data_IF_979087482831
#
_entry.id   IF_979087482831
#
_cell.length_a   1.000
_cell.length_b   1.000
_cell.length_c   1.000
_cell.angle_alpha   90.00
_cell.angle_beta   90.00
_cell.angle_gamma   90.00
#
_symmetry.space_group_name_H-M   'P 1'
#
loop_
_entity.id
_entity.type
_entity.pdbx_description
1 polymer ?
#
# COMPACT_ATOMS: atom_id res chain seq x y z
N UNK A 1 7.47 2.90 -0.05
CA UNK A 1 7.40 2.12 1.49
C UNK A 1 7.49 1.09 0.65
N UNK A 2 8.16 -0.23 0.62
CA UNK A 2 8.39 -1.50 0.41
C UNK A 2 7.18 -2.81 1.46
N UNK A 3 5.98 -2.36 0.44
CA UNK A 3 4.72 -3.27 1.36
C UNK A 3 5.37 -5.02 0.81
N UNK A 4 6.03 -5.65 2.18
CA UNK A 4 6.22 -7.26 1.18
C UNK A 4 5.01 -8.00 1.63
N UNK A 5 4.71 -8.71 0.41
CA UNK A 5 3.58 -9.78 0.53
C UNK A 5 3.91 -11.38 1.35
N UNK A 6 2.76 -12.07 2.31
CA UNK A 6 1.73 -11.45 1.63
C UNK A 6 1.35 -10.57 2.60
N UNK A 7 0.53 -9.49 2.53
CA UNK A 7 -0.79 -8.86 3.61
C UNK A 7 -0.94 -9.68 4.49
N UNK A 8 -0.57 -9.07 5.76
CA UNK A 8 -0.59 -9.77 7.05
C UNK A 8 -1.03 -8.46 8.10
N UNK A 9 -1.75 -8.60 9.62
CA UNK A 9 -1.78 -7.39 10.43
C UNK A 9 -0.74 -6.78 10.53
N UNK A 10 0.61 -7.14 10.62
CA UNK A 10 2.12 -6.84 10.92
C UNK A 10 2.09 -5.44 9.77
N UNK A 11 2.21 -6.05 8.27
CA UNK A 11 2.38 -5.49 7.23
C UNK A 11 1.49 -4.41 7.21
N UNK A 12 -0.02 -4.17 7.41
CA UNK A 12 -0.78 -3.41 7.63
C UNK A 12 -0.74 -2.15 8.64
N UNK A 13 -0.39 -2.36 10.08
CA UNK A 13 0.07 -1.76 10.80
C UNK A 13 1.40 -1.03 10.61
N UNK A 14 2.37 -1.53 10.09
CA UNK A 14 3.59 -0.81 9.41
C UNK A 14 3.23 0.25 8.02
N UNK A 15 2.06 -0.38 7.45
CA UNK A 15 1.92 0.64 6.16
C UNK A 15 0.98 2.13 7.02
N UNK A 16 0.52 2.00 7.60
CA UNK A 16 -0.44 2.76 8.06
C UNK A 16 0.27 3.57 8.99
N UNK A 17 1.16 2.99 9.75
CA UNK A 17 2.14 4.43 10.30
C UNK A 17 2.98 5.04 9.98
N UNK A 18 3.90 4.41 8.07
CA UNK A 18 4.35 5.06 7.41
C UNK A 18 3.56 6.32 6.80
N UNK A 19 2.37 5.70 6.21
CA UNK A 19 1.41 6.86 6.10
C UNK A 19 1.16 8.25 6.62
N UNK A 20 0.61 7.44 8.08
CA UNK A 20 0.18 9.12 9.11
C UNK A 20 1.74 9.72 9.47
N UNK A 21 3.00 9.43 9.46
CA UNK A 21 4.17 9.77 9.60
C UNK A 21 4.51 11.02 8.45
N UNK A 22 4.57 10.25 7.46
CA UNK A 22 4.57 10.78 5.89
C UNK A 22 3.60 12.16 5.71
N UNK A 23 1.99 12.14 5.72
CA UNK A 23 1.30 12.73 5.79
C UNK A 23 1.54 13.85 7.16
N UNK A 24 1.90 13.48 8.39
CA UNK A 24 1.91 14.36 9.46
C UNK A 24 2.84 15.69 8.69
N UNK A 25 4.50 14.75 8.53
CA UNK A 25 5.22 16.01 8.25
C UNK A 25 5.04 16.79 7.49
N UNK A 26 4.24 15.91 6.07
CA UNK A 26 4.07 17.39 4.91
C UNK A 26 3.01 18.29 5.07
N UNK A 27 2.39 17.76 5.93
CA UNK A 27 1.27 18.92 6.39
C UNK A 27 1.65 19.62 7.25
N UNK A 28 3.13 19.57 8.01
CA UNK A 28 3.54 20.26 9.02
C UNK A 28 4.68 21.71 8.62
N UNK A 29 5.15 21.16 6.90
CA UNK A 29 5.93 21.87 6.02
C UNK A 29 5.03 22.74 4.29
N UNK A 30 3.12 22.34 5.21
CA UNK A 30 2.42 22.43 3.52
C UNK A 30 2.73 22.35 2.76
N UNK A 31 3.21 21.36 2.37
CA UNK A 31 3.24 20.37 1.39
C UNK A 31 2.00 18.59 1.34
N UNK A 32 1.73 18.56 0.06
CA UNK A 32 1.10 17.65 -0.08
C UNK A 32 2.19 16.23 -0.75
N UNK A 33 2.59 15.12 0.23
CA UNK A 33 3.27 14.18 -0.14
C UNK A 33 2.96 13.13 -1.22
N UNK A 34 3.72 12.51 -2.06
CA UNK A 34 3.32 10.91 -2.65
C UNK A 34 3.90 9.59 -1.84
N UNK A 35 3.09 9.07 -1.55
CA UNK A 35 3.33 7.87 -1.10
C UNK A 35 3.19 6.92 -1.90
N UNK A 36 4.69 6.41 -1.98
CA UNK A 36 4.78 5.00 -2.92
C UNK A 36 4.61 3.81 -2.04
N UNK A 37 3.66 3.15 -2.88
CA UNK A 37 4.10 1.69 -1.82
C UNK A 37 4.43 0.36 -3.00
N UNK A 38 5.45 -0.49 -2.62
CA UNK A 38 5.94 -1.15 -3.73
C UNK A 38 5.76 -2.51 -3.52
N UNK A 39 5.18 -3.14 -4.00
CA UNK A 39 4.54 -4.54 -3.53
C UNK A 39 5.46 -5.48 -4.18
N UNK A 40 6.34 -6.05 -2.65
CA UNK A 40 7.45 -6.69 -2.69
C UNK A 40 6.54 -8.44 -2.95
N UNK A 41 6.97 -9.11 -3.78
CA UNK A 41 6.48 -10.76 -3.62
C UNK A 41 7.82 -10.97 -3.41
N UNK A 42 8.39 -11.88 -2.27
CA UNK A 42 9.18 -12.36 -1.49
C UNK A 42 9.84 -13.79 -2.74
N UNK A 43 11.41 -13.41 -3.25
CA UNK A 43 11.95 -14.52 -4.10
C UNK A 43 11.53 -15.78 -4.11
N UNK A 44 10.98 -16.40 -4.80
CA UNK A 44 10.99 -18.12 -4.54
C UNK A 44 9.63 -18.24 -3.87
N UNK A 45 8.88 -17.42 -3.90
CA UNK A 45 6.97 -17.41 -3.64
C UNK A 45 6.56 -17.20 -4.91
N UNK A 46 6.04 -18.44 -5.21
CA UNK A 46 4.87 -18.63 -6.37
C UNK A 46 3.52 -18.01 -6.20
N UNK A 47 3.05 -17.76 -5.31
CA UNK A 47 1.77 -17.36 -5.07
C UNK A 47 1.37 -15.57 -5.45
N UNK A 48 2.77 -15.06 -5.24
CA UNK A 48 2.20 -13.47 -6.06
C UNK A 48 1.34 -12.82 -4.58
N UNK A 49 1.50 -13.06 -3.50
CA UNK A 49 0.33 -12.51 -2.38
C UNK A 49 -0.84 -13.12 -2.12
N UNK A 50 -1.28 -14.30 -3.47
CA UNK A 50 -2.59 -14.80 -3.11
C UNK A 50 -2.65 -14.90 -1.49
N UNK A 51 -1.91 -15.27 -0.78
CA UNK A 51 -1.77 -15.20 0.82
C UNK A 51 -2.34 -14.35 1.70
N UNK A 52 -2.73 -13.20 0.86
CA UNK A 52 -2.82 -11.93 1.68
C UNK A 52 -3.67 -11.94 2.66
N UNK A 53 -4.34 -11.91 4.27
CA UNK A 53 -5.19 -12.41 4.58
C UNK A 53 -6.16 -11.08 3.98
N UNK A 54 -7.42 -11.61 4.28
CA UNK A 54 -8.82 -10.41 3.62
C UNK A 54 -8.77 -9.26 4.22
N UNK A 55 -8.87 -9.37 5.50
CA UNK A 55 -9.01 -8.32 7.50
C UNK A 55 -8.18 -7.20 6.76
N UNK A 56 -6.74 -7.69 7.32
CA UNK A 56 -5.61 -6.57 7.13
C UNK A 56 -5.63 -6.04 5.73
N UNK A 57 -5.99 -6.60 4.70
CA UNK A 57 -6.04 -6.03 3.00
C UNK A 57 -6.86 -4.96 2.96
N UNK A 58 -8.28 -5.29 3.24
CA UNK A 58 -9.83 -4.36 3.81
C UNK A 58 -9.23 -3.39 4.04
N UNK A 59 -8.67 -3.56 5.55
CA UNK A 59 -8.55 -2.02 6.38
C UNK A 59 -8.39 -1.43 5.45
N UNK A 60 -6.77 -1.89 4.87
CA UNK A 60 -5.24 -1.14 4.77
C UNK A 60 -5.75 -0.60 3.09
N UNK A 61 -6.82 -1.20 2.62
CA UNK A 61 -7.91 -0.31 1.40
C UNK A 61 -8.49 0.78 1.89
N UNK A 62 -9.57 0.37 2.65
CA UNK A 62 -9.95 1.41 3.46
C UNK A 62 -9.64 2.68 4.03
N UNK A 63 -8.52 2.01 4.69
CA UNK A 63 -7.92 3.97 5.49
C UNK A 63 -6.83 4.26 3.80
N UNK A 64 -6.57 3.81 2.87
CA UNK A 64 -5.83 4.38 2.21
C UNK A 64 -6.64 4.96 1.17
N UNK A 65 -7.84 4.55 0.72
CA UNK A 65 -8.80 5.64 0.51
C UNK A 65 -9.72 6.09 0.93
N UNK A 66 -9.53 6.73 2.39
CA UNK A 66 -10.37 7.55 3.51
C UNK A 66 -9.80 8.93 2.88
N UNK A 67 -10.88 9.95 3.62
CA UNK A 67 -10.36 11.31 3.33
C UNK A 67 -9.57 12.14 3.76
N UNK A 68 -8.85 11.31 4.86
CA UNK A 68 -7.87 11.69 5.40
C UNK A 68 -6.46 11.88 4.45
N UNK A 69 -6.53 11.20 3.57
CA UNK A 69 -5.57 11.13 2.83
C UNK A 69 -5.50 11.92 1.34
N UNK A 70 -6.82 12.79 0.97
CA UNK A 70 -7.32 13.59 0.51
C UNK A 70 -5.68 14.41 -0.47
N UNK A 71 -5.41 14.68 0.87
CA UNK A 71 -3.98 15.95 0.69
C UNK A 71 -2.65 15.00 -0.23
N UNK A 72 -3.17 13.91 -0.30
CA UNK A 72 -1.98 12.94 -0.58
C UNK A 72 -1.80 12.12 -1.58
N UNK A 73 -0.94 11.75 -2.64
CA UNK A 73 -1.06 11.18 -3.75
C UNK A 73 -0.61 9.69 -3.47
N UNK A 74 -1.27 8.79 -3.71
CA UNK A 74 -0.98 7.35 -3.19
C UNK A 74 -0.64 6.30 -4.16
N UNK A 75 0.82 5.76 -4.26
CA UNK A 75 1.08 5.16 -5.55
C UNK A 75 1.28 3.79 -5.29
N UNK A 76 0.59 2.60 -5.72
CA UNK A 76 0.75 1.25 -6.01
C UNK A 76 1.87 1.17 -7.08
N UNK A 77 2.39 0.60 -6.70
CA UNK A 77 3.73 0.34 -7.38
C UNK A 77 3.93 -1.04 -7.42
N UNK A 78 3.57 -2.04 -8.85
CA UNK A 78 4.01 -3.14 -9.22
C UNK A 78 4.80 -3.89 -10.01
N UNK A 79 6.55 -4.53 -9.85
CA UNK A 79 6.97 -4.82 -10.06
C UNK A 79 6.74 -6.20 -10.93
N UNK A 80 6.14 -6.99 -9.99
CA UNK A 80 5.39 -7.70 -10.31
C UNK A 80 4.16 -8.01 -10.45
N UNK A 81 3.54 -9.36 -11.52
CA UNK A 81 1.94 -9.37 -11.07
C UNK A 81 1.60 -9.71 -9.38
N UNK A 82 0.45 -9.46 -9.15
CA UNK A 82 -0.42 -9.54 -7.34
C UNK A 82 -1.26 -10.23 -7.70
N UNK A 83 -1.81 -11.01 -6.97
CA UNK A 83 -2.44 -11.83 -6.71
C UNK A 83 -3.66 -12.11 -5.02
N UNK A 84 -5.04 -12.27 -5.05
CA UNK A 84 -6.05 -12.89 -4.23
C UNK A 84 -6.00 -10.51 -3.89
N UNK A 85 -6.40 -11.08 -2.60
CA UNK A 85 -6.53 -9.93 -1.44
C UNK A 85 -5.84 -8.47 -1.67
N UNK A 86 -4.37 -8.99 -2.04
CA UNK A 86 -3.76 -7.80 -2.32
C UNK A 86 -3.90 -6.67 -2.98
N UNK A 87 -4.46 -7.04 -3.79
CA UNK A 87 -5.11 -6.55 -4.85
C UNK A 87 -6.17 -5.30 -4.70
N UNK A 88 -6.67 -5.46 -3.69
CA UNK A 88 -7.84 -4.44 -2.75
C UNK A 88 -7.06 -3.08 -2.79
N UNK A 89 -5.24 -3.40 -1.40
CA UNK A 89 -4.66 -1.86 -1.84
C UNK A 89 -3.91 -1.30 -2.72
N UNK A 90 -3.47 -2.41 -4.08
CA UNK A 90 -3.51 -1.36 -5.13
C UNK A 90 -4.24 -0.65 -5.34
N UNK A 91 -5.82 -1.36 -5.66
CA UNK A 91 -6.89 -0.59 -6.13
C UNK A 91 -7.40 0.68 -5.27
N UNK A 92 -7.16 0.52 -3.93
CA UNK A 92 -7.10 1.97 -3.15
C UNK A 92 -6.17 2.88 -3.06
N UNK A 93 -5.14 2.91 -4.54
CA UNK A 93 -4.40 3.32 -4.72
C UNK A 93 -4.98 4.71 -5.50
N UNK A 94 -4.68 5.93 -5.10
CA UNK A 94 -4.95 6.90 -6.73
C UNK A 94 -4.57 6.05 -7.85
N UNK A 95 -2.87 6.15 -7.86
CA UNK A 95 -2.24 5.44 -8.96
C UNK A 95 -1.94 4.16 -9.20
N UNK A 96 -1.70 3.13 -10.30
CA UNK A 96 -1.57 2.07 -10.04
C UNK A 96 -0.20 1.99 -11.16
N UNK A 97 1.10 1.87 -10.27
CA UNK A 97 2.09 1.92 -11.95
C UNK A 97 3.02 0.37 -11.71
N UNK A 98 2.77 -0.57 -13.12
CA UNK A 98 2.96 -1.22 -13.42
C UNK A 98 4.82 -1.42 -14.27
N UNK A 99 5.46 -2.39 -13.25
CA UNK A 99 6.95 -2.34 -14.56
C UNK A 99 6.45 -3.33 -15.70
N UNK A 100 7.30 -3.08 -16.63
CA UNK A 100 7.15 -3.39 -18.05
C UNK A 100 6.91 -5.71 -18.03
#
# INVERSE_FOLDING_TARGET
MRLTLPITSQTYQQARRFTITALDRATASGGKPVLIFEFHVVPGQSEFGRGSDFGPSYQLAEFLSGGRLADATTVAFLPNSIQGHAVLVALACDEIVMAP
#
